data_IF_378543511658
#
_entry.id   IF_378543511658
#
_cell.length_a   1.000
_cell.length_b   1.000
_cell.length_c   1.000
_cell.angle_alpha   90.00
_cell.angle_beta   90.00
_cell.angle_gamma   90.00
#
_symmetry.space_group_name_H-M   'P 1'
#
loop_
_entity.id
_entity.type
_entity.pdbx_description
1 polymer ?
#
# COMPACT_ATOMS: atom_id res chain seq x y z
N UNK A 1 39.44 66.28 29.73
CA UNK A 1 40.05 65.23 28.94
C UNK A 1 38.87 64.37 28.20
N UNK A 2 38.50 65.41 26.68
CA UNK A 2 37.49 64.41 26.01
C UNK A 2 38.67 63.40 25.21
N UNK A 3 37.92 62.26 24.82
CA UNK A 3 38.68 61.19 24.25
C UNK A 3 37.50 60.80 23.43
N UNK A 4 38.24 61.09 22.13
CA UNK A 4 37.63 60.80 20.88
C UNK A 4 37.75 59.78 20.66
N UNK A 5 36.95 58.50 20.35
CA UNK A 5 36.57 57.01 19.79
C UNK A 5 36.50 57.11 18.22
N UNK A 6 37.29 56.63 17.68
CA UNK A 6 37.40 56.71 16.48
C UNK A 6 36.33 55.44 16.18
N UNK A 7 35.35 55.29 15.00
CA UNK A 7 34.27 54.66 14.53
C UNK A 7 35.07 53.67 13.30
N UNK A 8 35.20 52.23 13.63
CA UNK A 8 36.05 51.72 12.63
C UNK A 8 34.75 50.71 11.80
N UNK A 9 34.71 50.77 10.55
CA UNK A 9 33.40 50.46 9.70
C UNK A 9 32.97 48.67 10.02
N UNK A 10 31.85 48.24 9.89
CA UNK A 10 31.77 46.75 10.63
C UNK A 10 31.85 46.28 8.82
N UNK A 11 32.81 45.13 8.76
CA UNK A 11 32.85 44.33 7.78
C UNK A 11 31.27 43.15 7.42
N UNK A 12 30.28 43.42 6.69
CA UNK A 12 29.55 42.38 6.84
C UNK A 12 30.24 41.23 6.09
N UNK A 13 29.95 40.12 6.88
CA UNK A 13 30.46 38.91 6.65
C UNK A 13 29.52 38.46 5.49
N UNK A 14 29.83 37.81 4.23
CA UNK A 14 29.45 37.78 3.49
C UNK A 14 28.75 35.90 3.61
N UNK A 15 27.90 35.84 3.81
CA UNK A 15 27.08 34.09 4.43
C UNK A 15 27.22 33.51 3.17
N UNK A 16 28.48 33.01 3.25
CA UNK A 16 28.22 31.64 2.05
C UNK A 16 27.30 30.45 2.09
N UNK A 17 25.94 30.51 1.31
CA UNK A 17 25.31 29.98 1.30
C UNK A 17 25.48 28.19 0.48
N UNK A 18 24.86 27.44 0.04
CA UNK A 18 24.72 26.25 -0.25
C UNK A 18 24.86 26.45 -1.71
N UNK A 19 26.17 25.68 -2.50
CA UNK A 19 26.18 26.59 -4.32
C UNK A 19 24.10 25.91 -4.52
N UNK A 20 23.88 26.38 -5.39
CA UNK A 20 22.42 26.27 -6.34
C UNK A 20 22.68 24.94 -6.82
N UNK A 21 21.66 23.87 -6.62
CA UNK A 21 21.62 22.97 -7.17
C UNK A 21 21.59 22.68 -8.74
N UNK A 22 22.50 21.50 -9.39
CA UNK A 22 22.74 21.61 -10.73
C UNK A 22 21.87 21.92 -11.70
N UNK A 23 20.37 20.85 -11.46
CA UNK A 23 18.97 21.28 -11.92
C UNK A 23 19.22 22.41 -12.08
N UNK A 24 19.34 23.34 -11.99
CA UNK A 24 18.95 25.24 -12.45
C UNK A 24 19.74 25.52 -13.83
N UNK A 25 20.63 24.17 -14.38
CA UNK A 25 21.30 24.33 -15.55
C UNK A 25 20.27 23.97 -16.55
N UNK A 26 19.31 23.64 -16.38
CA UNK A 26 18.14 22.46 -17.18
C UNK A 26 16.61 23.06 -17.01
N UNK A 27 16.48 23.84 -16.25
CA UNK A 27 15.15 24.36 -15.47
C UNK A 27 15.31 25.49 -15.46
N UNK A 28 14.25 26.36 -15.68
CA UNK A 28 14.39 28.05 -15.60
C UNK A 28 13.50 28.29 -14.48
N UNK A 29 14.37 29.31 -13.51
CA UNK A 29 13.66 29.40 -12.45
C UNK A 29 12.83 30.42 -12.56
N UNK A 30 11.50 30.59 -11.83
CA UNK A 30 10.40 31.47 -12.12
C UNK A 30 10.45 32.10 -10.56
N UNK A 31 9.10 33.19 -10.35
CA UNK A 31 8.85 33.86 -9.15
C UNK A 31 9.23 33.02 -7.99
N UNK A 32 9.51 33.93 -7.18
CA UNK A 32 9.58 33.01 -5.63
C UNK A 32 8.10 32.80 -4.78
N UNK A 33 7.87 32.02 -4.65
CA UNK A 33 6.78 31.57 -4.04
C UNK A 33 6.96 31.22 -2.69
N UNK A 34 7.68 31.62 -1.91
CA UNK A 34 7.98 31.33 -0.68
C UNK A 34 9.24 31.28 -0.03
N UNK A 35 9.78 31.05 1.21
CA UNK A 35 11.02 30.82 2.10
C UNK A 35 11.68 29.79 0.74
N UNK A 36 12.59 30.20 0.10
CA UNK A 36 13.84 29.14 -0.59
C UNK A 36 12.73 28.27 -1.97
N UNK A 37 11.60 28.44 -2.04
CA UNK A 37 10.82 27.88 -3.30
C UNK A 37 10.74 28.88 -4.71
N UNK A 38 10.61 28.31 -5.65
CA UNK A 38 10.31 29.07 -6.63
C UNK A 38 9.39 28.46 -7.86
N UNK A 39 8.81 29.09 -8.67
CA UNK A 39 8.05 28.57 -9.82
C UNK A 39 9.08 27.97 -10.40
N UNK A 40 8.86 26.69 -11.60
CA UNK A 40 9.83 26.49 -12.79
C UNK A 40 9.31 26.18 -13.70
N UNK A 41 10.18 26.08 -15.02
CA UNK A 41 9.48 25.44 -16.14
C UNK A 41 10.34 24.97 -16.95
N UNK A 42 10.48 23.88 -17.57
CA UNK A 42 11.40 23.19 -18.42
C UNK A 42 12.24 23.76 -19.50
N UNK A 43 13.54 23.83 -19.51
CA UNK A 43 13.65 24.34 -20.73
C UNK A 43 14.06 23.81 -22.34
N UNK A 44 13.65 22.82 -22.61
CA UNK A 44 13.08 21.76 -23.78
C UNK A 44 12.16 21.79 -23.93
N UNK A 45 11.02 21.44 -22.76
CA UNK A 45 9.79 21.90 -23.03
C UNK A 45 8.73 22.34 -22.38
N UNK A 46 7.18 22.83 -22.98
CA UNK A 46 6.33 23.93 -21.90
C UNK A 46 5.97 23.31 -21.17
N UNK A 47 6.24 22.44 -20.02
CA UNK A 47 5.76 22.04 -19.11
C UNK A 47 6.82 23.21 -17.72
N UNK A 48 5.64 23.28 -16.57
CA UNK A 48 5.65 24.80 -15.52
C UNK A 48 5.25 23.92 -14.44
N UNK A 49 6.14 24.37 -13.38
CA UNK A 49 5.39 24.13 -12.26
C UNK A 49 5.50 24.86 -11.07
N UNK A 50 4.21 25.45 -10.49
CA UNK A 50 3.94 26.68 -9.59
C UNK A 50 5.29 26.38 -8.25
N UNK A 51 5.33 25.28 -7.82
CA UNK A 51 6.85 25.20 -7.35
C UNK A 51 7.35 23.75 -7.38
N UNK A 52 9.19 24.59 -7.87
CA UNK A 52 9.98 23.66 -8.48
C UNK A 52 10.89 22.79 -7.62
N UNK A 53 9.70 21.62 -7.12
CA UNK A 53 10.41 20.26 -6.34
C UNK A 53 11.84 20.22 -6.93
N UNK A 54 12.73 19.73 -6.53
CA UNK A 54 14.02 19.34 -7.55
C UNK A 54 13.57 17.88 -7.56
N UNK A 55 12.98 17.09 -6.43
CA UNK A 55 12.75 15.53 -7.25
C UNK A 55 11.71 15.74 -8.62
N UNK A 56 10.77 15.78 -8.06
CA UNK A 56 9.78 15.93 -9.76
C UNK A 56 10.40 16.86 -10.89
N UNK A 57 11.59 17.88 -10.55
CA UNK A 57 12.17 18.51 -11.70
C UNK A 57 13.14 17.48 -12.51
N UNK A 58 14.03 16.83 -11.66
CA UNK A 58 14.57 15.18 -12.32
C UNK A 58 14.18 14.22 -12.39
N UNK A 59 13.01 13.71 -11.97
CA UNK A 59 12.22 12.71 -12.31
C UNK A 59 11.43 13.31 -13.84
N UNK A 60 11.19 14.73 -14.13
CA UNK A 60 10.72 14.72 -15.30
C UNK A 60 11.76 15.21 -16.33
N UNK A 61 13.22 15.47 -16.28
CA UNK A 61 14.02 15.58 -17.28
C UNK A 61 14.56 13.87 -16.81
N UNK A 62 14.62 13.23 -16.18
CA UNK A 62 14.83 11.93 -16.45
C UNK A 62 14.25 10.59 -17.37
N UNK A 63 12.60 11.36 -17.04
CA UNK A 63 12.09 10.02 -17.76
C UNK A 63 10.21 10.80 -18.58
N UNK A 64 10.14 11.84 -18.29
CA UNK A 64 8.84 12.76 -19.42
C UNK A 64 9.12 13.54 -20.22
N UNK A 65 10.48 13.99 -20.16
CA UNK A 65 10.97 15.02 -21.17
C UNK A 65 10.73 14.98 -22.06
N UNK A 66 9.84 15.37 -23.40
CA UNK A 66 9.97 15.41 -25.33
C UNK A 66 11.19 15.70 -25.60
N UNK A 67 11.51 16.80 -25.03
CA UNK A 67 12.01 17.61 -26.01
C UNK A 67 13.80 17.63 -24.86
N UNK A 68 14.15 16.74 -24.30
CA UNK A 68 15.20 17.33 -23.68
C UNK A 68 16.20 16.21 -24.35
N UNK A 69 17.51 16.89 -24.51
CA UNK A 69 18.59 16.18 -25.27
C UNK A 69 19.09 14.97 -24.40
N UNK A 70 19.26 13.77 -24.81
CA UNK A 70 19.65 12.79 -24.56
C UNK A 70 20.87 12.40 -23.06
N UNK A 71 21.58 13.09 -23.38
CA UNK A 71 22.89 13.61 -22.82
C UNK A 71 22.36 14.23 -21.18
N UNK A 72 21.19 14.85 -20.89
CA UNK A 72 21.04 15.49 -20.60
C UNK A 72 19.83 14.58 -19.18
N UNK A 73 19.15 13.75 -20.26
CA UNK A 73 17.91 12.68 -19.86
C UNK A 73 18.74 11.17 -19.05
N UNK A 74 20.31 11.28 -19.81
CA UNK A 74 21.03 10.07 -19.12
C UNK A 74 21.24 10.78 -17.59
N UNK A 75 21.84 12.15 -17.60
CA UNK A 75 22.54 12.71 -16.38
C UNK A 75 21.60 12.72 -15.43
N UNK A 76 20.32 13.09 -15.42
CA UNK A 76 19.33 13.24 -14.35
C UNK A 76 18.90 11.40 -14.34
N UNK A 77 18.97 10.75 -15.19
CA UNK A 77 18.30 8.98 -14.78
C UNK A 77 19.64 8.53 -14.31
N UNK A 78 20.44 8.77 -13.90
CA UNK A 78 21.98 8.39 -13.34
C UNK A 78 21.87 9.10 -11.75
N UNK A 79 21.42 10.37 -11.74
CA UNK A 79 21.22 11.30 -10.56
C UNK A 79 19.80 10.54 -9.71
N UNK A 80 18.77 10.08 -10.04
CA UNK A 80 17.62 9.64 -9.62
C UNK A 80 17.87 8.09 -9.09
N UNK A 81 19.01 7.43 -9.92
CA UNK A 81 19.97 5.59 -9.42
C UNK A 81 19.92 6.19 -7.79
N UNK A 82 21.23 7.18 -8.12
CA UNK A 82 22.00 7.14 -7.33
C UNK A 82 21.80 7.65 -5.17
N UNK A 83 20.46 8.26 -5.81
CA UNK A 83 19.36 8.60 -4.50
C UNK A 83 18.79 7.29 -4.25
N UNK A 84 18.60 6.19 -4.31
CA UNK A 84 18.33 4.85 -3.89
C UNK A 84 19.53 4.16 -3.50
N UNK A 85 20.80 4.54 -4.09
CA UNK A 85 21.77 3.90 -3.53
C UNK A 85 22.32 4.42 -2.26
N UNK A 86 22.07 6.15 -1.83
CA UNK A 86 22.44 7.07 -0.67
C UNK A 86 22.11 7.02 0.43
N UNK A 87 20.68 6.15 0.54
CA UNK A 87 20.06 5.94 1.68
C UNK A 87 21.39 4.61 2.83
N UNK A 88 21.86 4.00 1.91
CA UNK A 88 23.07 2.78 1.78
C UNK A 88 24.32 3.39 2.68
N UNK A 89 24.20 4.61 2.12
CA UNK A 89 25.74 5.26 2.48
C UNK A 89 25.50 6.74 3.14
N UNK A 90 24.94 6.55 4.17
CA UNK A 90 25.21 7.77 4.91
C UNK A 90 26.57 7.69 5.87
N UNK A 91 27.36 8.56 5.39
CA UNK A 91 28.43 9.16 5.54
C UNK A 91 28.91 9.10 7.31
N UNK A 92 30.36 8.16 7.11
CA UNK A 92 31.28 8.21 8.28
C UNK A 92 31.28 9.47 9.05
N UNK A 93 29.96 9.16 9.85
CA UNK A 93 30.70 10.23 11.75
C UNK A 93 31.39 8.98 12.37
N UNK A 94 32.42 9.42 12.90
CA UNK A 94 33.31 8.87 13.96
C UNK A 94 32.33 8.10 15.07
N UNK A 95 31.84 7.26 15.02
CA UNK A 95 30.86 5.64 15.99
C UNK A 95 32.03 5.27 16.95
N UNK A 96 31.98 5.95 18.26
CA UNK A 96 32.15 4.73 19.31
C UNK A 96 31.92 3.73 18.87
N UNK A 97 32.89 2.48 19.30
CA UNK A 97 32.68 1.05 19.49
C UNK A 97 31.19 1.05 20.51
N UNK A 98 30.51 0.24 19.89
CA UNK A 98 28.85 -0.11 20.33
C UNK A 98 27.82 -0.21 20.06
N UNK A 99 27.11 0.54 18.76
CA UNK A 99 25.96 0.05 18.22
C UNK A 99 25.88 -0.54 17.13
N UNK A 100 25.22 -1.89 16.68
CA UNK A 100 25.21 -2.07 15.29
C UNK A 100 24.26 -1.72 14.72
N UNK A 101 24.53 -1.58 13.74
CA UNK A 101 23.50 -1.19 12.74
C UNK A 101 22.03 -1.81 13.01
N UNK A 102 20.77 -0.68 12.66
CA UNK A 102 19.32 -0.90 13.05
C UNK A 102 18.96 -2.08 11.85
N UNK A 103 19.48 -2.33 11.54
CA UNK A 103 19.12 -3.74 10.11
C UNK A 103 19.94 -4.82 10.98
N UNK A 104 20.75 -4.80 11.63
CA UNK A 104 21.40 -6.06 11.78
C UNK A 104 21.01 -6.88 12.96
N UNK A 105 19.66 -6.33 13.35
CA UNK A 105 18.89 -6.76 14.68
C UNK A 105 17.62 -7.79 13.80
N UNK A 106 17.43 -7.07 12.58
CA UNK A 106 16.14 -7.62 11.76
C UNK A 106 16.95 -9.22 11.51
N UNK A 107 17.60 -9.26 11.08
CA UNK A 107 18.26 -10.77 10.45
C UNK A 107 18.66 -11.71 12.18
N UNK A 108 18.17 -11.96 13.27
CA UNK A 108 18.49 -12.79 13.87
C UNK A 108 17.97 -13.38 14.40
N UNK A 109 16.45 -13.74 14.39
CA UNK A 109 15.37 -14.44 15.19
C UNK A 109 14.93 -15.41 14.14
N UNK A 110 15.78 -16.45 13.65
CA UNK A 110 15.16 -17.99 13.30
C UNK A 110 13.38 -17.20 13.22
N UNK A 111 12.57 -17.56 11.79
CA UNK A 111 10.93 -17.40 11.57
C UNK A 111 10.78 -18.65 12.29
N UNK A 112 10.28 -18.42 13.57
CA UNK A 112 9.49 -19.63 14.30
C UNK A 112 7.99 -19.73 13.94
N UNK A 113 7.41 -20.78 13.99
CA UNK A 113 5.84 -21.08 13.46
C UNK A 113 4.91 -20.18 14.13
N UNK A 114 5.48 -19.17 14.88
CA UNK A 114 4.20 -18.79 15.61
C UNK A 114 4.10 -17.52 14.84
N UNK A 115 5.43 -17.09 14.48
CA UNK A 115 5.48 -15.66 13.35
C UNK A 115 5.10 -15.93 12.65
N UNK A 116 5.26 -17.07 11.64
CA UNK A 116 5.14 -17.41 10.24
C UNK A 116 3.52 -17.39 10.15
N UNK A 117 3.06 -18.40 11.07
CA UNK A 117 1.13 -18.38 11.00
C UNK A 117 0.56 -16.72 11.05
N UNK A 118 1.16 -15.85 11.75
CA UNK A 118 0.64 -14.42 11.80
C UNK A 118 1.17 -13.85 10.47
N UNK A 119 2.88 -14.92 10.06
CA UNK A 119 1.73 -14.13 8.39
C UNK A 119 1.07 -14.31 7.45
N UNK A 120 1.00 -15.05 7.27
CA UNK A 120 0.33 -16.25 6.40
C UNK A 120 -1.32 -15.56 7.15
N UNK A 121 -1.79 -15.40 8.21
CA UNK A 121 -2.88 -14.65 8.49
C UNK A 121 -3.11 -13.36 7.47
N UNK A 122 -1.90 -12.63 7.78
CA UNK A 122 -1.88 -11.39 7.01
C UNK A 122 -1.90 -11.46 5.70
N UNK A 123 -1.28 -12.46 5.21
CA UNK A 123 -1.47 -12.43 3.75
C UNK A 123 -2.39 -12.83 2.83
N UNK A 124 -3.05 -14.03 3.79
CA UNK A 124 -4.53 -14.44 2.94
C UNK A 124 -5.67 -13.06 3.67
N UNK A 125 -5.66 -12.64 4.01
CA UNK A 125 -6.65 -11.33 4.64
C UNK A 125 -5.66 -10.13 3.48
N UNK A 126 -4.80 -10.09 3.13
CA UNK A 126 -4.84 -9.16 2.25
C UNK A 126 -4.93 -9.59 0.71
N UNK A 127 -4.71 -10.81 -0.02
CA UNK A 127 -5.15 -10.89 -0.80
C UNK A 127 -7.22 -11.15 -1.05
N UNK A 128 -7.50 -11.65 0.00
CA UNK A 128 -9.36 -11.63 -0.03
C UNK A 128 -9.41 -10.17 -0.67
N UNK A 129 -9.04 -8.87 1.14
CA UNK A 129 -9.04 -7.40 0.88
C UNK A 129 -9.05 -7.23 -0.26
N UNK A 130 -7.87 -7.18 -1.15
CA UNK A 130 -7.78 -6.34 -2.26
C UNK A 130 -7.81 -7.80 -3.42
N UNK A 131 -8.99 -8.41 -3.20
CA UNK A 131 -9.33 -9.19 -4.97
C UNK A 131 -7.96 -9.59 -5.48
N UNK A 132 -7.10 -9.63 -4.86
CA UNK A 132 -5.88 -10.42 -5.09
C UNK A 132 -5.86 -11.53 -6.20
N UNK A 133 -5.63 -12.21 -7.26
CA UNK A 133 -5.58 -13.41 -7.89
C UNK A 133 -5.03 -14.39 -7.56
N UNK A 134 -4.79 -15.46 -6.58
CA UNK A 134 -4.01 -16.38 -5.92
C UNK A 134 -3.22 -17.18 -6.57
N UNK A 135 -3.04 -16.95 -7.70
CA UNK A 135 -2.08 -17.27 -8.47
C UNK A 135 -0.81 -16.04 -8.19
N UNK A 136 -1.08 -15.09 -7.90
CA UNK A 136 0.05 -13.98 -7.68
C UNK A 136 1.03 -14.35 -6.29
N UNK A 137 0.70 -15.36 -5.61
CA UNK A 137 1.35 -15.44 -4.31
C UNK A 137 2.81 -16.61 -4.59
N UNK A 138 2.35 -17.33 -5.74
CA UNK A 138 3.86 -17.93 -6.88
C UNK A 138 4.45 -17.43 -7.55
N UNK A 139 3.90 -15.88 -7.88
CA UNK A 139 4.24 -15.30 -8.87
C UNK A 139 5.64 -14.89 -8.50
N UNK A 140 6.89 -14.85 -9.29
CA UNK A 140 8.34 -14.09 -9.02
C UNK A 140 8.59 -13.28 -8.20
N UNK A 141 7.75 -12.24 -9.17
CA UNK A 141 7.95 -10.74 -8.58
C UNK A 141 7.34 -10.59 -7.12
N UNK A 142 6.76 -11.17 -6.55
CA UNK A 142 6.09 -11.65 -5.55
C UNK A 142 6.58 -12.17 -4.52
N UNK A 143 7.32 -13.19 -4.22
CA UNK A 143 8.11 -14.25 -4.16
C UNK A 143 9.24 -13.36 -3.86
N UNK A 144 10.31 -12.26 -4.54
CA UNK A 144 10.93 -11.98 -4.61
C UNK A 144 10.76 -10.87 -3.39
N UNK A 145 9.87 -9.69 -3.68
CA UNK A 145 9.48 -8.57 -2.95
C UNK A 145 9.39 -9.71 -1.58
N UNK A 146 8.84 -10.48 -1.13
CA UNK A 146 8.78 -11.16 0.23
C UNK A 146 9.65 -11.52 0.61
N UNK A 147 10.87 -11.97 -0.53
CA UNK A 147 12.13 -12.58 0.25
C UNK A 147 13.17 -11.43 0.90
N UNK A 148 12.99 -9.97 -0.45
CA UNK A 148 13.54 -8.79 0.46
C UNK A 148 12.92 -8.73 1.62
N UNK A 149 11.55 -8.68 1.86
CA UNK A 149 11.34 -8.59 3.50
C UNK A 149 11.89 -9.49 4.46
N UNK A 150 11.43 -10.69 3.82
CA UNK A 150 11.91 -11.56 5.13
C UNK A 150 12.61 -12.84 4.37
N UNK A 151 14.11 -13.05 4.43
CA UNK A 151 14.58 -14.35 3.84
C UNK A 151 14.47 -15.22 3.78
N UNK A 152 13.94 -15.82 5.11
CA UNK A 152 13.92 -17.04 5.44
C UNK A 152 12.35 -17.06 5.49
N UNK A 153 11.10 -16.24 5.28
CA UNK A 153 9.70 -16.65 4.96
C UNK A 153 9.79 -17.17 3.16
N UNK A 154 8.72 -18.92 3.27
CA UNK A 154 8.58 -19.14 2.19
C UNK A 154 6.64 -18.75 1.99
N UNK A 155 6.69 -18.20 0.77
CA UNK A 155 5.33 -18.00 0.65
C UNK A 155 4.89 -19.09 0.44
N UNK A 156 3.46 -19.56 0.46
CA UNK A 156 2.45 -20.29 0.86
C UNK A 156 2.35 -21.00 -0.69
N UNK A 157 2.24 -22.55 -1.23
CA UNK A 157 1.75 -22.23 -2.96
C UNK A 157 0.14 -22.02 -2.87
N UNK A 158 -0.21 -21.87 -3.63
CA UNK A 158 -1.73 -21.17 -4.13
C UNK A 158 -2.38 -22.28 -3.81
N UNK A 159 -2.12 -23.56 -3.45
CA UNK A 159 -2.91 -24.81 -2.98
C UNK A 159 -3.49 -24.61 -1.61
N UNK A 160 -2.13 -24.25 -0.81
CA UNK A 160 -1.74 -24.29 0.78
C UNK A 160 -2.76 -22.61 0.92
N UNK A 161 -2.96 -21.98 0.23
CA UNK A 161 -3.45 -20.44 0.19
C UNK A 161 -4.63 -20.29 0.28
N UNK A 162 -5.54 -21.62 -0.75
CA UNK A 162 -6.60 -21.31 -0.96
C UNK A 162 -7.81 -22.63 -0.20
N UNK A 163 -7.06 -23.68 0.09
CA UNK A 163 -7.29 -24.79 0.88
C UNK A 163 -7.63 -24.97 2.31
N UNK A 164 -6.57 -24.02 2.94
CA UNK A 164 -6.30 -24.32 4.09
C UNK A 164 -6.43 -22.26 5.19
N UNK A 165 -5.37 -21.75 4.17
CA UNK A 165 -5.49 -20.60 5.05
C UNK A 165 -6.57 -19.91 4.81
N UNK A 166 -7.38 -19.72 3.81
CA UNK A 166 -8.51 -19.15 3.15
C UNK A 166 -9.68 -19.83 4.18
N UNK A 167 -9.86 -21.25 3.99
CA UNK A 167 -10.79 -21.96 4.60
C UNK A 167 -10.11 -21.84 6.39
N UNK A 168 -9.51 -21.40 7.02
CA UNK A 168 -9.55 -21.15 8.43
C UNK A 168 -9.67 -20.04 8.71
N UNK A 169 -9.32 -18.66 7.68
CA UNK A 169 -10.18 -17.28 8.53
C UNK A 169 -11.34 -17.70 7.93
N UNK A 170 -11.99 -18.46 7.06
CA UNK A 170 -13.52 -18.29 6.88
C UNK A 170 -13.96 -18.91 8.20
N UNK A 171 -13.48 -20.11 8.90
CA UNK A 171 -14.45 -20.28 10.20
C UNK A 171 -13.98 -19.51 11.12
N UNK A 172 -12.75 -18.95 10.94
CA UNK A 172 -12.91 -18.12 12.21
C UNK A 172 -13.86 -16.61 12.23
N UNK A 173 -14.00 -16.43 10.83
CA UNK A 173 -15.09 -14.85 10.91
C UNK A 173 -16.59 -15.81 11.05
N UNK A 174 -16.99 -16.92 10.67
CA UNK A 174 -18.28 -17.33 11.03
C UNK A 174 -18.22 -17.70 12.06
N UNK A 175 -17.22 -18.81 12.88
CA UNK A 175 -17.63 -18.55 14.20
C UNK A 175 -17.60 -17.38 14.83
N UNK A 176 -17.54 -16.02 14.88
CA UNK A 176 -17.34 -14.74 15.35
C UNK A 176 -18.87 -14.41 14.89
N UNK A 177 -19.44 -14.56 13.36
CA UNK A 177 -20.69 -13.79 12.96
C UNK A 177 -21.41 -14.92 13.98
N UNK A 178 -21.76 -15.91 13.94
CA UNK A 178 -22.47 -17.10 14.59
C UNK A 178 -22.80 -16.80 16.30
N UNK A 179 -21.52 -16.46 16.93
CA UNK A 179 -21.48 -16.28 18.16
C UNK A 179 -22.41 -14.54 18.65
N UNK A 180 -22.05 -13.52 16.88
CA UNK A 180 -22.90 -12.40 17.85
C UNK A 180 -24.68 -12.61 17.12
N UNK A 181 -24.37 -13.48 16.00
CA UNK A 181 -26.38 -13.72 15.79
C UNK A 181 -26.92 -14.38 17.04
N UNK A 182 -26.00 -15.24 17.67
CA UNK A 182 -26.76 -16.18 19.25
C UNK A 182 -27.25 -15.40 20.01
N UNK A 183 -26.41 -14.36 19.86
CA UNK A 183 -26.56 -13.07 21.60
C UNK A 183 -27.97 -12.01 21.06
N UNK A 184 -28.41 -12.51 19.85
CA UNK A 184 -29.41 -11.50 19.32
C UNK A 184 -30.93 -12.21 19.29
N UNK A 185 -32.10 -11.56 19.89
CA UNK A 185 -33.70 -12.37 20.00
C UNK A 185 -34.12 -12.11 18.81
N UNK A 186 -33.75 -11.18 17.54
CA UNK A 186 -34.79 -10.48 16.79
C UNK A 186 -34.10 -10.64 15.82
N UNK A 187 -33.88 -11.55 14.45
CA UNK A 187 -32.84 -11.10 12.90
C UNK A 187 -33.82 -11.13 11.76
N UNK A 188 -33.49 -9.99 11.11
CA UNK A 188 -34.00 -9.99 10.24
C UNK A 188 -33.27 -10.46 8.77
N UNK A 189 -34.14 -11.31 8.01
CA UNK A 189 -33.47 -12.14 6.67
C UNK A 189 -33.60 -11.78 5.65
N UNK A 190 -32.46 -10.70 4.87
CA UNK A 190 -32.77 -9.97 3.41
C UNK A 190 -32.46 -10.99 2.62
N UNK A 191 -32.66 -10.77 1.67
CA UNK A 191 -32.32 -11.75 0.41
C UNK A 191 -32.39 -11.06 -0.57
N UNK A 192 -31.89 -11.38 -2.12
CA UNK A 192 -31.87 -10.74 -2.91
C UNK A 192 -31.88 -11.65 -4.07
N UNK A 193 -31.65 -11.40 -5.85
CA UNK A 193 -31.59 -12.52 -6.43
C UNK A 193 -30.83 -11.38 -7.43
N UNK A 194 -29.97 -11.97 -8.10
CA UNK A 194 -29.08 -11.30 -9.88
C UNK A 194 -29.02 -12.46 -10.91
N UNK A 195 -28.96 -12.04 -11.83
CA UNK A 195 -28.85 -13.25 -12.89
C UNK A 195 -27.28 -12.91 -13.47
N UNK A 196 -26.49 -12.98 -13.57
CA UNK A 196 -25.28 -12.59 -14.28
C UNK A 196 -25.22 -12.75 -15.49
N UNK A 197 -24.54 -11.98 -16.75
CA UNK A 197 -24.05 -11.88 -17.94
C UNK A 197 -24.07 -13.31 -18.30
N UNK A 198 -23.43 -14.34 -17.92
CA UNK A 198 -22.78 -15.90 -17.80
C UNK A 198 -24.36 -16.69 -17.65
N UNK A 199 -25.84 -15.93 -17.11
CA UNK A 199 -26.87 -16.55 -16.92
C UNK A 199 -26.62 -17.67 -15.80
N UNK A 200 -25.95 -16.90 -14.49
CA UNK A 200 -26.19 -17.67 -13.43
C UNK A 200 -26.98 -17.01 -12.33
N UNK A 201 -27.92 -17.30 -11.99
CA UNK A 201 -29.04 -16.86 -11.01
C UNK A 201 -28.63 -16.96 -9.19
N UNK A 202 -27.46 -15.56 -8.96
CA UNK A 202 -27.12 -15.85 -7.88
C UNK A 202 -27.77 -15.46 -6.74
N UNK A 203 -28.14 -15.93 -5.38
CA UNK A 203 -28.81 -15.00 -4.56
C UNK A 203 -27.91 -14.84 -3.38
N UNK A 204 -27.98 -13.65 -2.49
CA UNK A 204 -27.55 -13.18 -1.53
C UNK A 204 -28.77 -13.74 -0.26
N UNK A 205 -28.23 -13.99 0.62
CA UNK A 205 -28.93 -14.35 2.43
C UNK A 205 -28.15 -13.33 2.89
N UNK A 206 -28.76 -12.01 3.55
CA UNK A 206 -28.00 -10.94 4.49
C UNK A 206 -28.95 -11.22 6.01
N UNK A 207 -28.08 -11.50 6.82
CA UNK A 207 -28.94 -11.71 8.26
C UNK A 207 -28.77 -10.22 8.83
N UNK A 208 -29.59 -8.93 9.13
CA UNK A 208 -29.64 -7.84 9.79
C UNK A 208 -30.00 -7.54 11.42
N UNK A 209 -28.91 -7.62 12.30
CA UNK A 209 -29.26 -7.58 13.76
C UNK A 209 -30.37 -6.18 14.30
N UNK A 210 -30.68 -5.88 15.13
CA UNK A 210 -31.57 -5.02 15.82
C UNK A 210 -30.59 -3.15 15.82
N UNK A 211 -29.17 -3.97 15.97
CA UNK A 211 -27.82 -3.24 16.00
C UNK A 211 -27.84 -2.12 14.68
N UNK A 212 -28.31 -3.21 13.51
CA UNK A 212 -28.32 -2.74 11.84
C UNK A 212 -26.80 -2.83 11.50
N UNK A 213 -26.39 -3.80 11.99
CA UNK A 213 -25.17 -4.80 11.74
C UNK A 213 -25.53 -5.55 10.39
N UNK A 214 -25.01 -6.58 9.37
CA UNK A 214 -25.23 -6.61 8.15
C UNK A 214 -24.53 -7.15 8.01
N UNK A 215 -24.59 -8.88 7.65
CA UNK A 215 -23.65 -10.08 7.07
C UNK A 215 -24.50 -10.77 6.36
N UNK A 216 -23.30 -11.30 5.44
CA UNK A 216 -23.56 -12.43 4.47
C UNK A 216 -23.63 -13.23 4.83
N UNK A 217 -24.59 -13.83 5.34
CA UNK A 217 -24.82 -15.01 5.69
C UNK A 217 -24.68 -15.96 4.47
N UNK A 218 -24.98 -16.31 3.26
CA UNK A 218 -25.22 -17.44 2.20
C UNK A 218 -25.30 -17.09 1.19
N UNK A 219 -24.39 -17.24 0.07
CA UNK A 219 -24.47 -16.66 -1.42
C UNK A 219 -24.44 -18.25 -1.96
N UNK A 220 -26.01 -18.58 -2.06
CA UNK A 220 -26.73 -19.66 -3.60
C UNK A 220 -26.52 -19.59 -4.87
N UNK A 221 -26.14 -20.38 -5.84
CA UNK A 221 -25.95 -20.71 -7.07
C UNK A 221 -27.72 -21.24 -7.34
N UNK A 222 -28.52 -20.60 -8.12
CA UNK A 222 -29.88 -21.31 -8.36
C UNK A 222 -30.34 -21.35 -9.69
N UNK A 223 -29.36 -21.27 -10.50
CA UNK A 223 -29.63 -21.28 -12.02
C UNK A 223 -29.84 -22.45 -12.47
N UNK A 224 -29.78 -23.85 -11.70
CA UNK A 224 -30.77 -24.87 -12.35
C UNK A 224 -32.15 -25.11 -11.87
N UNK A 225 -32.35 -24.33 -11.38
CA UNK A 225 -33.79 -24.37 -11.10
C UNK A 225 -34.89 -23.18 -11.23
N UNK A 226 -35.96 -23.40 -11.54
CA UNK A 226 -37.08 -22.29 -11.83
C UNK A 226 -37.22 -21.64 -10.53
N UNK A 227 -37.32 -20.17 -10.55
CA UNK A 227 -37.08 -19.40 -9.39
C UNK A 227 -39.11 -19.48 -9.03
N UNK A 228 -39.81 -20.55 -9.14
CA UNK A 228 -41.03 -20.22 -8.86
C UNK A 228 -41.08 -20.15 -7.06
N UNK A 229 -42.36 -19.49 -6.69
CA UNK A 229 -42.57 -19.08 -5.20
C UNK A 229 -42.47 -19.96 -4.23
N UNK A 230 -42.53 -21.23 -4.62
CA UNK A 230 -42.56 -22.82 -4.02
C UNK A 230 -41.35 -23.37 -3.87
N UNK A 231 -40.47 -22.80 -4.97
CA UNK A 231 -39.03 -23.44 -4.94
C UNK A 231 -37.82 -22.19 -3.88
N UNK A 232 -38.81 -21.08 -3.76
CA UNK A 232 -37.56 -19.96 -3.34
C UNK A 232 -38.36 -20.41 -1.58
N UNK A 233 -39.52 -20.75 -1.47
CA UNK A 233 -39.64 -21.04 0.28
C UNK A 233 -39.21 -21.81 0.72
N UNK A 234 -38.61 -23.55 -0.27
CA UNK A 234 -38.09 -24.48 0.68
C UNK A 234 -36.33 -23.85 0.40
N UNK A 235 -36.15 -23.04 -0.39
CA UNK A 235 -34.62 -22.37 0.22
C UNK A 235 -34.64 -21.52 1.01
N UNK A 236 -35.73 -20.50 1.42
CA UNK A 236 -35.42 -19.78 2.64
C UNK A 236 -35.51 -20.41 3.57
N UNK A 237 -36.42 -21.75 3.86
CA UNK A 237 -36.86 -22.53 4.78
C UNK A 237 -35.37 -22.61 4.78
N UNK A 238 -34.62 -23.71 4.32
CA UNK A 238 -33.39 -24.03 4.50
C UNK A 238 -32.67 -22.92 5.25
N UNK A 239 -32.45 -21.95 5.02
CA UNK A 239 -31.41 -20.86 5.22
C UNK A 239 -32.02 -20.58 7.03
N UNK A 240 -33.46 -20.11 6.87
CA UNK A 240 -33.72 -20.07 8.37
C UNK A 240 -33.28 -21.15 9.16
N UNK A 241 -33.60 -22.11 8.77
CA UNK A 241 -33.30 -23.53 9.56
C UNK A 241 -31.58 -23.36 10.35
N UNK A 242 -30.79 -23.22 9.13
CA UNK A 242 -29.16 -23.27 9.57
C UNK A 242 -28.80 -21.89 10.22
N UNK A 243 -29.83 -20.59 10.01
CA UNK A 243 -29.37 -19.91 11.06
C UNK A 243 -30.15 -20.25 12.64
N UNK A 244 -31.35 -21.13 12.53
CA UNK A 244 -31.35 -21.74 14.28
C UNK A 244 -31.25 -22.13 14.95
N UNK A 245 -30.54 -23.28 14.01
CA UNK A 245 -29.38 -24.86 14.29
C UNK A 245 -27.44 -24.24 14.97
N UNK A 246 -27.60 -22.83 14.40
CA UNK A 246 -26.13 -22.17 14.56
C UNK A 246 -26.29 -21.76 15.91
#
# INVERSE_FOLDING_TARGET
MTDHIEDSPIKKKNRGGRPPNSIWEDINKGEAVGSGKFAASCKYCKNTWSRGEVSKLKEHLSNHCPDAPAAVVRRYMSKVMERQDKSKSSKKRKYSEGQSNMDDYHYSTELNEQRCTRINRALVKFFIACGIAFRVVEHLFFINFIKELNAEYNTPTREVLVNQLLECELAQVNFKVNSELEKEMNLTLAFNGWTSSTHRSIWNFIVMTPSRKEYLYQLSDLSENSHTAEYLVTVIEKVIEGIEED
#
